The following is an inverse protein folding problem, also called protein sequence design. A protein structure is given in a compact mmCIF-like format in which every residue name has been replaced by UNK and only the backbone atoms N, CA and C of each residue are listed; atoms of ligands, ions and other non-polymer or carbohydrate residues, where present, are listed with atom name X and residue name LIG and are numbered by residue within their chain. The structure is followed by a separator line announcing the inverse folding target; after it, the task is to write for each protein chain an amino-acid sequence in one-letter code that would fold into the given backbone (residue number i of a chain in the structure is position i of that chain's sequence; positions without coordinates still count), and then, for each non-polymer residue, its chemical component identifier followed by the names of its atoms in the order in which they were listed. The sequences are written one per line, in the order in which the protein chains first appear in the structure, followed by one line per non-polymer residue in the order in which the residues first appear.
data_IF_653806864049
#
_entry.id   IF_653806864049
#
_cell.length_a   1.000
_cell.length_b   1.000
_cell.length_c   1.000
_cell.angle_alpha   90.00
_cell.angle_beta   90.00
_cell.angle_gamma   90.00
#
_symmetry.space_group_name_H-M   'P 1'
#
loop_
_entity.id
_entity.type
_entity.pdbx_description
1 polymer ?
#
# COMPACT_ATOMS: atom_id res chain seq x y z
N UNK A 1 -28.22 10.40 46.68
CA UNK A 1 -29.14 10.59 45.80
C UNK A 1 -28.46 11.23 44.25
N UNK A 2 -27.37 12.75 45.09
CA UNK A 2 -27.14 13.45 44.30
C UNK A 2 -25.55 13.51 43.62
N UNK A 3 -25.02 12.12 44.28
CA UNK A 3 -23.68 11.62 44.19
C UNK A 3 -23.56 10.49 42.87
N UNK A 4 -24.92 9.97 42.45
CA UNK A 4 -24.98 9.21 41.21
C UNK A 4 -25.09 10.30 40.30
N UNK A 5 -25.63 11.47 40.36
CA UNK A 5 -25.94 12.06 39.11
C UNK A 5 -24.51 13.05 38.45
N UNK A 6 -23.50 13.36 39.63
CA UNK A 6 -22.39 13.91 39.21
C UNK A 6 -21.37 12.99 38.60
N UNK A 7 -21.61 11.18 38.64
CA UNK A 7 -21.18 10.39 38.54
C UNK A 7 -21.71 10.06 37.06
N UNK A 8 -22.64 10.63 36.39
CA UNK A 8 -23.56 10.35 34.90
C UNK A 8 -22.95 11.59 34.23
N UNK A 9 -23.32 12.70 35.00
CA UNK A 9 -22.43 14.05 34.23
C UNK A 9 -21.18 13.92 33.71
N UNK A 10 -20.29 13.83 34.68
CA UNK A 10 -18.71 14.11 34.32
C UNK A 10 -18.10 12.24 33.56
N UNK A 11 -19.48 11.45 33.54
CA UNK A 11 -19.20 10.23 32.15
C UNK A 11 -19.62 10.72 30.70
N UNK A 12 -21.01 11.87 31.08
CA UNK A 12 -20.72 11.64 29.81
C UNK A 12 -19.76 12.93 29.13
N UNK A 13 -19.44 14.21 29.82
CA UNK A 13 -18.45 15.29 29.61
C UNK A 13 -17.29 14.25 28.88
N UNK A 14 -16.36 13.05 29.71
CA UNK A 14 -15.58 12.47 29.31
C UNK A 14 -15.80 11.57 27.97
N UNK A 15 -17.39 11.02 27.94
CA UNK A 15 -17.38 11.09 26.50
C UNK A 15 -17.73 11.73 25.34
N UNK A 16 -18.34 13.17 25.69
CA UNK A 16 -18.73 13.94 24.90
C UNK A 16 -16.96 15.43 23.92
N UNK A 17 -16.12 14.79 24.77
CA UNK A 17 -14.48 14.77 24.28
C UNK A 17 -14.01 14.11 23.84
N UNK A 18 -14.53 13.52 23.03
CA UNK A 18 -13.99 12.53 22.39
C UNK A 18 -13.99 13.05 20.70
N UNK A 19 -13.41 13.92 20.48
CA UNK A 19 -12.83 14.52 19.15
C UNK A 19 -13.07 13.36 18.05
N UNK A 20 -14.02 14.34 16.95
CA UNK A 20 -14.72 13.68 16.19
C UNK A 20 -14.00 11.99 15.33
N UNK A 21 -13.76 11.06 15.57
CA UNK A 21 -13.13 10.14 14.69
C UNK A 21 -12.34 10.48 13.81
N UNK A 22 -11.27 10.66 13.90
CA UNK A 22 -10.10 11.30 12.60
C UNK A 22 -10.36 10.93 11.47
N UNK A 23 -10.50 9.52 11.48
CA UNK A 23 -11.31 8.72 10.35
C UNK A 23 -12.56 9.49 9.79
N UNK A 24 -13.17 9.75 10.31
CA UNK A 24 -14.43 10.33 9.70
C UNK A 24 -14.43 11.99 9.39
N UNK A 25 -12.80 12.58 9.93
CA UNK A 25 -12.45 13.75 8.95
C UNK A 25 -12.07 13.61 7.46
N UNK A 26 -12.03 14.83 6.61
CA UNK A 26 -11.69 14.54 5.42
C UNK A 26 -10.37 14.39 4.91
N UNK A 27 -9.10 14.19 6.41
CA UNK A 27 -7.83 14.17 6.47
C UNK A 27 -7.63 12.74 6.79
N UNK A 28 -8.70 12.26 7.46
CA UNK A 28 -8.46 10.58 7.89
C UNK A 28 -9.10 9.76 7.13
N UNK A 29 -10.03 10.25 6.19
CA UNK A 29 -10.81 9.62 5.28
C UNK A 29 -9.90 9.24 4.10
N UNK A 30 -9.32 10.54 3.53
CA UNK A 30 -8.24 10.54 2.43
C UNK A 30 -7.17 9.58 2.82
N UNK A 31 -6.53 9.66 3.68
CA UNK A 31 -5.71 8.86 4.48
C UNK A 31 -6.01 7.21 4.40
N UNK A 32 -7.12 7.00 5.09
CA UNK A 32 -7.56 5.67 5.12
C UNK A 32 -7.55 5.22 3.83
N UNK A 33 -8.63 5.74 2.55
CA UNK A 33 -8.70 6.03 1.03
C UNK A 33 -7.11 5.61 0.43
N UNK A 34 -6.22 6.28 0.56
CA UNK A 34 -4.64 5.61 0.30
C UNK A 34 -4.29 4.62 0.81
N UNK A 35 -4.58 4.46 2.20
CA UNK A 35 -3.85 3.14 2.41
C UNK A 35 -4.49 2.03 1.93
N UNK A 36 -5.60 1.70 1.45
CA UNK A 36 -6.33 0.70 0.79
C UNK A 36 -5.53 0.48 -0.65
N UNK A 37 -5.74 1.43 -1.29
CA UNK A 37 -4.63 1.41 -2.67
C UNK A 37 -3.04 1.13 -2.47
N UNK A 38 -2.49 1.41 -0.88
CA UNK A 38 -1.44 0.34 -0.58
C UNK A 38 -1.79 -0.85 -0.91
N UNK A 39 -2.43 -1.73 -0.51
CA UNK A 39 -2.18 -3.12 0.04
C UNK A 39 -2.26 -3.96 -1.13
N UNK A 40 -2.88 -3.70 -2.36
CA UNK A 40 -2.18 -4.80 -3.44
C UNK A 40 -0.78 -4.69 -3.66
N UNK A 41 -0.01 -3.60 -2.96
CA UNK A 41 1.47 -3.98 -3.51
C UNK A 41 2.16 -4.66 -2.16
N UNK A 42 1.86 -4.73 -0.92
CA UNK A 42 2.17 -5.14 0.14
C UNK A 42 1.80 -7.08 -0.17
N UNK A 43 0.38 -7.45 -0.58
CA UNK A 43 0.65 -8.46 -0.83
C UNK A 43 1.22 -8.81 -2.02
N UNK A 44 1.78 -8.28 -2.91
CA UNK A 44 2.58 -8.63 -3.76
C UNK A 44 4.68 -8.46 -3.28
N UNK A 45 4.59 -7.72 -2.50
CA UNK A 45 6.02 -7.60 -1.83
C UNK A 45 6.33 -8.26 -1.39
N UNK A 46 5.57 -8.62 -0.04
CA UNK A 46 6.18 -9.79 0.77
C UNK A 46 6.36 -11.22 0.00
N UNK A 47 5.46 -11.67 -0.69
CA UNK A 47 5.94 -13.08 -1.25
C UNK A 47 7.42 -12.78 -2.54
N UNK A 48 7.57 -11.42 -3.00
CA UNK A 48 8.09 -11.29 -4.10
C UNK A 48 9.63 -11.06 -3.30
N UNK A 49 9.75 -10.45 -2.02
CA UNK A 49 11.24 -10.50 -1.18
C UNK A 49 11.18 -11.56 -1.17
N UNK A 50 10.29 -12.47 -0.65
CA UNK A 50 10.60 -14.24 -0.12
C UNK A 50 11.00 -14.39 -1.04
N UNK A 51 10.40 -14.29 -2.63
CA UNK A 51 11.11 -15.51 -3.95
C UNK A 51 12.43 -14.55 -3.91
N UNK A 52 12.78 -13.70 -4.04
CA UNK A 52 14.15 -12.94 -4.00
C UNK A 52 15.05 -13.09 -3.32
N UNK A 53 14.60 -13.17 -2.03
CA UNK A 53 15.92 -13.77 -0.80
C UNK A 53 16.00 -15.27 -1.24
N UNK A 54 14.87 -15.86 -1.06
CA UNK A 54 14.97 -17.48 -0.52
C UNK A 54 15.80 -18.18 -2.11
N UNK A 55 15.70 -17.71 -3.41
CA UNK A 55 16.06 -17.90 -4.53
C UNK A 55 17.29 -17.31 -4.62
N UNK A 56 17.99 -16.33 -4.65
CA UNK A 56 18.99 -15.73 -3.87
C UNK A 56 20.65 -16.21 -3.47
N UNK A 57 19.93 -16.98 -2.26
CA UNK A 57 20.45 -17.87 -1.08
C UNK A 57 20.41 -19.29 -1.65
N UNK A 58 19.98 -19.73 -2.94
CA UNK A 58 19.56 -20.92 -3.48
C UNK A 58 19.05 -22.29 -3.16
N UNK A 59 17.85 -21.81 -2.49
CA UNK A 59 16.40 -22.47 -2.20
C UNK A 59 15.73 -22.20 -3.08
N UNK A 60 14.53 -23.34 -3.18
CA UNK A 60 13.41 -23.06 -3.86
C UNK A 60 13.35 -22.85 -5.15
N UNK A 61 14.22 -23.68 -6.37
CA UNK A 61 14.68 -23.17 -7.56
C UNK A 61 13.54 -23.42 -7.97
N UNK A 62 12.49 -24.76 -7.42
CA UNK A 62 11.53 -25.13 -8.77
C UNK A 62 10.58 -24.18 -8.51
N UNK A 63 8.91 -24.50 -9.21
CA UNK A 63 8.34 -23.13 -8.84
C UNK A 63 7.28 -23.63 -7.91
N UNK A 64 6.87 -22.83 -6.38
CA UNK A 64 5.90 -22.96 -5.20
C UNK A 64 5.43 -22.52 -5.53
N UNK A 65 3.85 -22.82 -5.51
CA UNK A 65 2.37 -22.04 -5.72
C UNK A 65 2.51 -21.02 -4.90
N UNK A 66 2.75 -21.27 -3.40
CA UNK A 66 2.39 -20.47 -2.03
C UNK A 66 3.38 -18.92 -2.90
N UNK A 67 4.38 -19.01 -3.54
CA UNK A 67 5.77 -17.69 -3.30
C UNK A 67 5.43 -16.94 -4.39
N UNK A 68 4.76 -17.73 -5.78
CA UNK A 68 5.06 -17.41 -6.99
C UNK A 68 3.78 -17.31 -7.54
N UNK A 69 2.54 -17.47 -6.98
CA UNK A 69 1.22 -16.99 -7.70
C UNK A 69 0.82 -15.70 -7.56
N UNK A 70 1.54 -14.64 -6.26
CA UNK A 70 1.36 -13.35 -6.55
C UNK A 70 2.21 -12.78 -7.33
N UNK A 71 3.48 -13.28 -7.41
CA UNK A 71 4.18 -12.38 -8.54
C UNK A 71 3.90 -12.72 -10.15
N UNK A 72 3.65 -13.89 -10.53
CA UNK A 72 3.19 -14.20 -11.96
C UNK A 72 2.00 -13.64 -11.72
N UNK A 73 1.02 -13.64 -11.24
CA UNK A 73 -0.55 -12.53 -11.44
C UNK A 73 -0.41 -11.39 -11.99
N UNK A 74 1.04 -10.85 -11.06
CA UNK A 74 1.35 -9.29 -11.02
C UNK A 74 2.29 -9.15 -12.35
N UNK A 75 2.95 -10.31 -12.80
CA UNK A 75 3.52 -10.33 -14.18
C UNK A 75 2.88 -10.31 -15.52
N UNK A 76 1.27 -11.02 -15.19
CA UNK A 76 0.17 -10.95 -16.08
C UNK A 76 -0.17 -9.66 -15.84
N UNK A 77 -0.88 -9.20 -14.88
CA UNK A 77 -1.69 -8.10 -15.08
C UNK A 77 -0.94 -6.64 -15.02
N UNK A 78 0.53 -6.50 -14.46
CA UNK A 78 0.83 -4.72 -14.78
C UNK A 78 0.89 -4.34 -16.12
N UNK A 79 1.03 -5.21 -17.27
CA UNK A 79 1.45 -4.65 -18.67
C UNK A 79 -0.17 -4.00 -18.81
N UNK A 80 -1.19 -4.11 -18.51
CA UNK A 80 -2.48 -4.02 -18.85
C UNK A 80 -3.05 -3.30 -17.45
N UNK A 81 -2.73 -3.28 -16.39
CA UNK A 81 -3.79 -2.48 -14.83
C UNK A 81 -2.32 -1.88 -14.56
N UNK A 82 -1.44 -1.55 -14.64
CA UNK A 82 -0.13 -0.77 -13.71
C UNK A 82 -0.32 0.38 -13.66
N UNK A 83 -0.78 1.03 -15.14
CA UNK A 83 -1.38 2.80 -15.42
C UNK A 83 -2.02 2.83 -14.14
N UNK A 84 -3.58 2.13 -13.77
CA UNK A 84 -4.40 2.60 -12.73
C UNK A 84 -3.20 3.10 -11.32
N UNK A 85 -2.06 2.64 -11.14
CA UNK A 85 -1.19 3.56 -10.27
C UNK A 85 -1.56 4.75 -10.77
N UNK A 86 -1.71 5.55 -11.71
CA UNK A 86 -1.86 6.65 -11.63
C UNK A 86 -2.87 8.09 -10.65
N UNK A 87 -4.03 7.02 -10.45
CA UNK A 87 -5.01 7.02 -9.49
C UNK A 87 -4.49 7.36 -8.32
N UNK A 88 -4.05 6.18 -7.22
CA UNK A 88 -3.42 6.66 -6.20
C UNK A 88 -2.22 7.61 -5.97
N UNK A 89 -1.55 8.04 -7.00
CA UNK A 89 -0.33 8.77 -7.49
C UNK A 89 -1.05 10.15 -7.47
N UNK A 90 -2.21 10.21 -7.46
CA UNK A 90 -3.00 11.55 -7.80
C UNK A 90 -3.46 11.95 -6.56
N UNK A 91 -4.24 11.09 -5.91
CA UNK A 91 -5.09 11.20 -4.86
C UNK A 91 -3.46 11.34 -3.41
N UNK A 92 -2.44 11.14 -3.59
CA UNK A 92 -1.68 11.03 -2.66
C UNK A 92 -0.69 11.98 -2.69
N UNK A 93 -1.00 13.10 -4.08
CA UNK A 93 -0.43 14.54 -4.26
C UNK A 93 -0.99 15.33 -3.63
N UNK A 94 -2.49 14.81 -3.61
CA UNK A 94 -3.75 15.37 -3.20
C UNK A 94 -3.41 15.43 -1.62
N UNK A 95 -3.04 14.66 -1.10
CA UNK A 95 -3.11 14.25 0.55
C UNK A 95 -1.79 15.12 0.81
N UNK A 96 -1.02 15.57 0.11
CA UNK A 96 0.31 15.41 0.98
C UNK A 96 0.00 17.00 0.95
N UNK A 97 -0.96 17.93 0.16
CA UNK A 97 -0.91 19.28 0.51
C UNK A 97 -1.92 19.40 1.28
N UNK A 98 -2.34 18.53 2.22
CA UNK A 98 -3.62 19.19 3.27
C UNK A 98 -2.94 18.39 4.67
N UNK A 99 -2.03 17.43 4.39
CA UNK A 99 -1.70 16.70 5.62
C UNK A 99 -0.40 17.29 6.17
N UNK A 100 -0.71 18.65 7.68
CA UNK A 100 0.73 19.09 8.29
C UNK A 100 1.37 18.29 9.15
N UNK A 101 0.97 17.52 9.16
CA UNK A 101 1.55 16.15 10.40
C UNK A 101 2.76 15.24 9.63
N UNK A 102 3.91 15.37 10.33
CA UNK A 102 4.87 15.24 10.11
C UNK A 102 4.94 13.99 9.92
N UNK A 103 3.98 12.42 10.62
CA UNK A 103 4.42 11.43 10.31
C UNK A 103 3.76 10.41 9.58
N UNK A 104 2.10 11.31 9.40
CA UNK A 104 1.28 10.60 7.90
C UNK A 104 1.73 11.35 6.96
N UNK A 105 2.56 12.33 7.04
CA UNK A 105 3.03 12.92 5.55
C UNK A 105 4.27 12.22 4.85
N UNK A 106 5.01 11.34 5.70
CA UNK A 106 6.44 10.57 6.11
C UNK A 106 5.88 9.06 5.18
N UNK A 107 4.31 9.01 5.77
CA UNK A 107 3.78 7.46 5.47
C UNK A 107 3.28 7.92 3.84
N UNK A 108 2.91 9.15 3.53
CA UNK A 108 2.32 9.83 2.52
C UNK A 108 3.32 9.45 0.84
N UNK A 109 4.29 10.14 1.96
CA UNK A 109 5.51 9.99 0.71
C UNK A 109 6.25 8.69 0.53
N UNK A 110 6.44 7.85 1.53
CA UNK A 110 7.04 6.17 1.38
C UNK A 110 5.50 5.78 0.57
N UNK A 111 4.14 5.65 0.30
CA UNK A 111 3.21 5.45 -0.33
C UNK A 111 3.43 5.96 -1.89
N UNK A 112 4.02 7.58 -1.71
CA UNK A 112 4.00 7.92 -3.40
C UNK A 112 4.86 7.57 -3.97
N UNK A 113 6.45 7.03 -3.22
CA UNK A 113 7.42 6.41 -4.10
C UNK A 113 7.14 5.03 -4.41
N UNK A 114 6.53 4.59 -3.98
CA UNK A 114 5.95 3.13 -3.84
C UNK A 114 5.14 2.88 -5.12
N UNK A 115 4.11 3.53 -5.05
CA UNK A 115 3.59 3.42 -6.92
C UNK A 115 3.98 4.33 -7.57
N UNK A 116 4.79 5.54 -7.35
CA UNK A 116 5.82 5.82 -8.43
C UNK A 116 6.62 4.77 -9.36
N UNK A 117 7.47 4.09 -8.09
CA UNK A 117 8.42 2.76 -8.71
C UNK A 117 7.52 2.19 -9.51
N UNK A 118 6.35 1.84 -9.26
CA UNK A 118 5.44 0.96 -9.71
C UNK A 118 5.40 1.25 -11.21
N UNK A 119 4.79 2.66 -11.29
CA UNK A 119 4.81 3.59 -12.71
C UNK A 119 5.84 3.39 -13.45
N UNK A 120 6.90 3.79 -13.29
CA UNK A 120 8.08 3.88 -13.38
C UNK A 120 8.56 2.53 -14.30
N UNK A 121 8.31 0.88 -13.76
CA UNK A 121 8.65 0.01 -13.94
C UNK A 121 7.31 -0.32 -14.95
N UNK A 122 5.95 0.36 -14.52
CA UNK A 122 5.41 0.15 -16.20
C UNK A 122 5.55 0.85 -17.09
N UNK A 123 6.17 1.93 -16.92
CA UNK A 123 5.93 3.09 -18.31
C UNK A 123 7.64 2.31 -18.80
N UNK A 124 8.60 1.64 -17.94
CA UNK A 124 10.20 1.12 -19.03
C UNK A 124 9.62 -0.19 -19.71
N UNK A 125 8.78 -1.02 -19.21
CA UNK A 125 8.20 -2.38 -19.62
C UNK A 125 7.55 -2.12 -21.36
N UNK A 126 6.95 -0.96 -21.41
CA UNK A 126 5.81 -1.05 -22.67
C UNK A 126 7.14 0.04 -23.51
N UNK A 127 7.98 0.88 -23.16
CA UNK A 127 9.08 1.08 -24.18
C UNK A 127 10.18 0.47 -24.43
N UNK A 128 10.04 -0.55 -23.83
CA UNK A 128 11.18 -1.98 -24.16
C UNK A 128 12.24 -2.21 -23.14
N UNK A 129 12.32 -1.75 -21.83
CA UNK A 129 13.32 -1.41 -21.41
C UNK A 129 13.68 -2.66 -20.65
N UNK A 130 12.74 -3.27 -20.50
CA UNK A 130 12.86 -4.75 -19.14
C UNK A 130 12.31 -5.67 -20.10
N UNK A 131 11.92 -6.72 -19.38
CA UNK A 131 10.88 -7.63 -19.91
C UNK A 131 9.80 -8.02 -18.51
N UNK A 132 8.69 -8.22 -18.88
CA UNK A 132 7.87 -8.78 -17.64
C UNK A 132 7.39 -9.43 -16.80
N UNK A 133 8.65 -9.79 -16.49
CA UNK A 133 9.06 -10.71 -15.92
C UNK A 133 9.87 -10.50 -14.23
N UNK A 134 9.34 -11.01 -13.31
CA UNK A 134 9.56 -10.01 -11.80
C UNK A 134 10.89 -10.77 -11.79
N UNK A 135 11.97 -9.83 -10.88
CA UNK A 135 12.71 -10.60 -10.19
C UNK A 135 12.67 -11.96 -9.62
N UNK A 136 13.58 -12.70 -9.72
CA UNK A 136 14.03 -14.37 -8.93
C UNK A 136 12.62 -15.02 -9.66
N UNK A 137 12.06 -14.96 -10.66
CA UNK A 137 11.54 -15.89 -11.57
C UNK A 137 12.41 -17.57 -12.02
N UNK A 138 11.17 -17.90 -11.89
CA UNK A 138 12.09 -19.68 -11.69
C UNK A 138 12.65 -19.86 -13.73
N UNK A 139 13.68 -20.76 -13.27
CA UNK A 139 13.77 -20.90 -15.13
C UNK A 139 12.97 -21.28 -16.07
N UNK A 140 12.89 -20.81 -16.76
CA UNK A 140 11.94 -21.00 -18.22
C UNK A 140 10.40 -20.64 -18.06
N UNK A 141 10.16 -19.17 -17.24
CA UNK A 141 9.18 -18.87 -17.21
C UNK A 141 9.05 -17.19 -17.38
N UNK A 142 8.49 -17.77 -18.53
CA UNK A 142 8.08 -16.76 -19.63
C UNK A 142 7.43 -17.07 -21.08
#
# INVERSE_FOLDING_TARGET
MAERDETMAERDETMAEREDPWIETRRGGLFFVNALFIFPWIILAIPLLTRVVVRGLGGMQERIRIVDTFPELAEYLMPVYGWLTLLPIWLLVRNLRVEPAALPRAALVFFLLLHAAALLWTASGWIGLHEWTLPGAPPGGG
#
